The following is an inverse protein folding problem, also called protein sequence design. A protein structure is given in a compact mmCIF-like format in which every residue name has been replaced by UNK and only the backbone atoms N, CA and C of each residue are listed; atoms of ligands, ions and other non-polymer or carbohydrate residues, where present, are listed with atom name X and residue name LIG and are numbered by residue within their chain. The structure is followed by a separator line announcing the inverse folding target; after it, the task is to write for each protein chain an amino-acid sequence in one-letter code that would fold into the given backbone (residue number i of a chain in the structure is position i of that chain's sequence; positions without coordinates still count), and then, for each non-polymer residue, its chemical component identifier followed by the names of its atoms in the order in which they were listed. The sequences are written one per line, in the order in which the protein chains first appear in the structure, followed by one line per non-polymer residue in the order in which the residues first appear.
data_IF_830402069719
#
_entry.id   IF_830402069719
#
_cell.length_a   1.000
_cell.length_b   1.000
_cell.length_c   1.000
_cell.angle_alpha   90.00
_cell.angle_beta   90.00
_cell.angle_gamma   90.00
#
_symmetry.space_group_name_H-M   'P 1'
#
loop_
_entity.id
_entity.type
_entity.pdbx_description
1 polymer ?
#
# COMPACT_ATOMS: atom_id res chain seq x y z
N UNK A 1 -6.69 -2.54 -23.71
CA UNK A 1 -5.16 -2.33 -22.51
C UNK A 1 -5.33 -3.24 -21.38
N UNK A 2 -4.38 -3.81 -21.23
CA UNK A 2 -4.01 -4.65 -20.15
C UNK A 2 -3.60 -3.67 -18.85
N UNK A 3 -4.25 -3.52 -17.62
CA UNK A 3 -3.92 -3.03 -16.52
C UNK A 3 -2.69 -2.89 -15.99
N UNK A 4 -1.75 -2.35 -16.02
CA UNK A 4 -0.71 -2.53 -15.48
C UNK A 4 -0.38 -3.05 -13.87
N UNK A 5 -1.49 -2.76 -13.34
CA UNK A 5 -1.73 -2.89 -12.04
C UNK A 5 -1.77 -4.69 -11.57
N UNK A 6 -2.32 -5.23 -12.64
CA UNK A 6 -2.71 -6.71 -13.25
C UNK A 6 -1.21 -7.21 -13.14
N UNK A 7 -0.42 -6.66 -14.03
CA UNK A 7 1.11 -7.25 -14.36
C UNK A 7 1.67 -7.24 -12.75
N UNK A 8 2.24 -6.02 -12.38
CA UNK A 8 2.63 -6.25 -10.72
C UNK A 8 1.81 -6.61 -9.75
N UNK A 9 0.91 -7.25 -9.59
CA UNK A 9 -0.04 -8.23 -8.64
C UNK A 9 0.48 -9.24 -9.17
N UNK A 10 0.62 -9.91 -10.23
CA UNK A 10 0.69 -11.25 -11.10
C UNK A 10 2.43 -11.62 -10.78
N UNK A 11 3.07 -10.52 -10.60
CA UNK A 11 4.32 -10.97 -10.44
C UNK A 11 5.08 -10.27 -9.32
N UNK A 12 4.53 -10.04 -8.34
CA UNK A 12 4.60 -10.18 -6.94
C UNK A 12 3.73 -11.69 -6.51
N UNK A 13 2.97 -11.81 -7.17
CA UNK A 13 2.13 -13.34 -6.26
C UNK A 13 3.35 -14.23 -6.90
N UNK A 14 3.66 -14.67 -8.28
CA UNK A 14 4.67 -15.64 -8.60
C UNK A 14 6.04 -15.35 -7.40
N UNK A 15 6.22 -14.57 -7.29
CA UNK A 15 7.50 -13.78 -6.34
C UNK A 15 7.55 -14.28 -4.96
N UNK A 16 6.31 -14.06 -4.20
CA UNK A 16 5.59 -14.42 -2.69
C UNK A 16 5.73 -16.17 -2.93
N UNK A 17 4.81 -16.78 -3.88
CA UNK A 17 4.65 -18.68 -4.09
C UNK A 17 6.12 -19.14 -3.99
N UNK A 18 7.18 -18.30 -5.10
CA UNK A 18 8.33 -19.24 -5.01
C UNK A 18 9.60 -18.79 -3.78
N UNK A 19 9.30 -18.03 -3.54
CA UNK A 19 10.18 -17.78 -2.33
C UNK A 19 10.15 -17.12 -1.08
N UNK A 20 8.80 -16.60 -0.71
CA UNK A 20 8.30 -16.23 0.49
C UNK A 20 7.32 -17.13 1.29
N UNK A 21 6.82 -18.03 0.70
CA UNK A 21 5.58 -18.85 1.05
C UNK A 21 6.15 -19.93 1.73
N UNK A 22 5.97 -19.93 2.87
CA UNK A 22 6.27 -20.88 3.96
C UNK A 22 5.26 -21.06 5.27
N UNK A 23 4.87 -22.00 6.27
CA UNK A 23 3.60 -21.75 7.09
C UNK A 23 4.17 -20.76 8.31
N UNK A 24 5.22 -20.64 8.45
CA UNK A 24 5.82 -19.88 9.82
C UNK A 24 5.67 -18.22 9.04
N UNK A 25 5.76 -18.04 7.78
CA UNK A 25 5.81 -16.39 7.49
C UNK A 25 4.22 -16.72 7.27
N UNK A 26 3.17 -17.47 6.85
CA UNK A 26 2.08 -17.20 6.16
C UNK A 26 1.55 -17.07 7.91
N UNK A 27 1.22 -17.27 8.92
CA UNK A 27 0.89 -17.01 10.52
C UNK A 27 1.11 -15.83 10.40
N UNK A 28 2.66 -14.96 10.30
CA UNK A 28 2.48 -13.81 10.48
C UNK A 28 1.99 -12.67 10.07
N UNK A 29 1.75 -12.77 8.42
CA UNK A 29 0.73 -12.29 7.73
C UNK A 29 -1.27 -12.46 7.56
N UNK A 30 -1.24 -13.53 8.38
CA UNK A 30 -2.82 -13.77 8.72
C UNK A 30 -2.65 -13.23 10.28
N UNK A 31 -1.79 -13.20 11.10
CA UNK A 31 -2.14 -12.26 12.48
C UNK A 31 -2.01 -10.91 12.42
N UNK A 32 -1.63 -10.04 11.40
CA UNK A 32 -1.49 -9.17 10.85
C UNK A 32 -3.17 -8.64 10.15
N UNK A 33 -3.48 -9.45 9.47
CA UNK A 33 -5.17 -9.46 8.79
C UNK A 33 -5.85 -9.75 9.96
N UNK A 34 -6.06 -10.61 10.56
CA UNK A 34 -6.88 -10.52 11.64
C UNK A 34 -7.17 -8.81 12.54
N UNK A 35 -5.29 -8.59 13.05
CA UNK A 35 -5.25 -6.84 13.56
C UNK A 35 -6.41 -5.86 12.65
N UNK A 36 -6.52 -5.67 10.95
CA UNK A 36 -6.54 -5.11 10.06
C UNK A 36 -7.98 -4.90 9.91
N UNK A 37 -8.84 -6.09 10.28
CA UNK A 37 -10.10 -6.37 10.34
C UNK A 37 -10.50 -6.02 11.36
N UNK A 38 -10.14 -6.39 12.69
CA UNK A 38 -10.47 -5.46 14.12
C UNK A 38 -10.25 -4.09 13.71
N UNK A 39 -9.43 -3.66 13.50
CA UNK A 39 -9.01 -1.92 13.06
C UNK A 39 -10.30 -1.39 12.36
N UNK A 40 -10.52 -1.85 11.09
CA UNK A 40 -11.37 -1.56 9.81
C UNK A 40 -12.82 -1.58 10.55
N UNK A 41 -13.14 -2.41 11.31
CA UNK A 41 -14.60 -2.41 12.48
C UNK A 41 -14.38 -1.25 13.51
N UNK A 42 -13.35 -0.99 13.87
CA UNK A 42 -13.63 -0.13 14.75
C UNK A 42 -13.15 1.07 14.37
N UNK A 43 -12.44 1.43 13.83
CA UNK A 43 -12.78 3.11 13.15
C UNK A 43 -13.31 3.12 12.24
N UNK A 44 -13.96 2.25 11.38
CA UNK A 44 -14.88 2.44 9.96
C UNK A 44 -16.14 2.09 10.35
N UNK A 45 -16.66 1.52 11.58
CA UNK A 45 -17.68 1.51 11.80
C UNK A 45 -18.17 1.97 13.09
N UNK A 46 -17.62 0.95 14.35
CA UNK A 46 -17.79 1.80 15.93
C UNK A 46 -17.59 2.96 16.51
N UNK A 47 -16.41 3.80 15.41
CA UNK A 47 -16.56 5.27 15.75
C UNK A 47 -17.79 6.08 15.36
N UNK A 48 -17.68 6.28 14.07
CA UNK A 48 -19.17 6.39 13.55
C UNK A 48 -20.52 6.54 14.11
N UNK A 49 -20.73 5.56 14.52
CA UNK A 49 -21.95 4.73 15.06
C UNK A 49 -22.23 5.71 16.29
N UNK A 50 -20.52 5.50 17.28
CA UNK A 50 -21.03 6.04 18.31
C UNK A 50 -20.92 7.55 17.90
N UNK A 51 -20.26 8.39 17.66
CA UNK A 51 -20.59 9.46 17.58
C UNK A 51 -22.10 9.66 16.82
N UNK A 52 -22.64 8.80 16.18
CA UNK A 52 -23.79 8.97 15.62
C UNK A 52 -24.87 8.80 16.96
N UNK A 53 -24.91 7.92 18.24
CA UNK A 53 -25.78 7.26 19.07
C UNK A 53 -25.49 9.37 19.93
N UNK A 54 -24.50 9.17 20.27
CA UNK A 54 -23.83 10.84 21.22
C UNK A 54 -24.40 11.87 20.96
N UNK A 55 -24.91 12.25 19.34
CA UNK A 55 -25.27 13.42 19.08
C UNK A 55 -26.98 13.26 19.07
N UNK A 56 -27.26 12.05 18.73
CA UNK A 56 -28.91 11.60 18.83
C UNK A 56 -29.36 12.17 20.05
N UNK A 57 -28.58 11.24 21.20
CA UNK A 57 -28.46 11.29 22.54
C UNK A 57 -28.97 13.01 22.77
N UNK A 58 -27.76 13.72 22.40
CA UNK A 58 -27.50 15.00 23.02
C UNK A 58 -28.96 15.76 22.44
N UNK A 59 -29.13 15.65 21.31
CA UNK A 59 -30.13 16.17 20.54
C UNK A 59 -31.36 15.87 21.28
N UNK A 60 -31.90 15.11 21.56
CA UNK A 60 -33.08 14.24 22.16
C UNK A 60 -33.39 15.10 23.73
N UNK A 61 -31.93 14.89 24.24
CA UNK A 61 -31.96 15.53 25.75
C UNK A 61 -32.19 17.47 26.23
N UNK A 62 -32.48 17.74 25.42
CA UNK A 62 -32.70 19.21 24.95
C UNK A 62 -33.79 20.11 26.09
N UNK A 63 -34.36 19.20 26.58
CA UNK A 63 -35.68 19.12 27.62
C UNK A 63 -35.71 18.11 28.72
N UNK A 64 -34.76 17.61 28.78
CA UNK A 64 -34.08 16.48 30.27
C UNK A 64 -33.27 16.71 31.12
N UNK A 65 -33.03 16.48 32.23
CA UNK A 65 -31.73 16.45 32.52
C UNK A 65 -30.82 15.09 32.04
N UNK A 66 -29.96 15.30 31.36
CA UNK A 66 -28.72 14.62 30.25
C UNK A 66 -28.16 13.80 31.62
N UNK A 67 -28.19 12.31 31.42
CA UNK A 67 -27.88 11.48 31.81
C UNK A 67 -26.90 10.77 31.54
N UNK A 68 -25.81 10.41 31.87
CA UNK A 68 -24.67 9.49 31.48
C UNK A 68 -25.29 7.80 31.18
N UNK A 69 -26.26 7.82 31.79
CA UNK A 69 -27.15 6.44 32.12
C UNK A 69 -28.50 6.27 30.99
N UNK A 70 -28.40 7.45 29.89
CA UNK A 70 -29.07 7.07 28.85
C UNK A 70 -27.96 6.34 28.15
N UNK A 71 -29.04 5.50 27.12
CA UNK A 71 -28.64 4.32 26.70
C UNK A 71 -28.01 4.57 25.86
N UNK A 72 -28.33 5.63 24.37
CA UNK A 72 -27.12 6.08 23.49
C UNK A 72 -25.71 6.53 23.96
N UNK A 73 -26.04 7.25 25.00
CA UNK A 73 -24.40 7.79 25.62
C UNK A 73 -23.58 6.58 26.13
N UNK A 74 -23.97 6.24 27.11
CA UNK A 74 -23.86 4.81 27.41
C UNK A 74 -23.23 3.39 26.14
N UNK A 75 -23.95 3.79 25.28
CA UNK A 75 -23.34 2.99 23.97
C UNK A 75 -22.20 3.82 23.45
N UNK A 76 -22.23 4.94 23.11
CA UNK A 76 -21.15 5.86 22.55
C UNK A 76 -20.08 5.70 23.12
N UNK A 77 -20.42 5.68 24.77
CA UNK A 77 -18.79 5.23 25.63
C UNK A 77 -18.45 3.86 25.09
N UNK A 78 -19.12 3.12 25.01
CA UNK A 78 -18.74 1.75 25.31
C UNK A 78 -18.20 1.69 23.65
N UNK A 79 -18.91 1.92 22.55
CA UNK A 79 -18.36 2.07 21.06
C UNK A 79 -16.72 2.42 21.06
N UNK A 80 -16.57 4.06 21.63
CA UNK A 80 -14.75 4.23 21.80
C UNK A 80 -14.23 3.21 22.63
N UNK A 81 -14.73 2.86 24.29
CA UNK A 81 -13.65 2.16 24.50
C UNK A 81 -13.26 0.82 24.03
N UNK A 82 -14.47 -0.06 23.54
CA UNK A 82 -13.74 -1.06 22.71
C UNK A 82 -12.59 -0.73 21.51
N UNK A 83 -13.05 0.52 20.69
CA UNK A 83 -12.15 1.11 19.91
C UNK A 83 -10.88 1.27 20.19
N UNK A 84 -10.52 1.79 21.54
CA UNK A 84 -9.21 2.04 21.77
C UNK A 84 -8.71 0.68 22.75
N UNK A 85 -9.73 -0.44 23.28
CA UNK A 85 -9.04 -1.65 23.77
C UNK A 85 -8.37 -2.69 22.18
N UNK A 86 -9.65 -2.30 21.23
CA UNK A 86 -8.90 -3.00 19.96
C UNK A 86 -7.52 -2.78 19.35
N UNK A 87 -7.46 -1.28 19.22
CA UNK A 87 -6.04 -0.80 18.67
C UNK A 87 -5.37 -1.40 19.40
N UNK A 88 -5.06 -0.75 20.62
CA UNK A 88 -4.04 -1.04 21.93
C UNK A 88 -3.95 -3.09 21.79
N UNK A 89 -4.74 -3.93 22.07
CA UNK A 89 -4.81 -5.07 22.17
C UNK A 89 -4.37 -6.11 20.53
N UNK A 90 -4.66 -5.53 19.58
CA UNK A 90 -4.35 -5.23 17.96
C UNK A 90 -2.84 -5.10 17.46
N UNK A 91 -1.78 -4.20 18.62
CA UNK A 91 -0.66 -3.86 18.02
C UNK A 91 0.52 -5.18 18.82
N UNK A 92 -0.13 -6.03 19.31
CA UNK A 92 1.18 -7.31 19.34
C UNK A 92 0.87 -7.62 18.50
N UNK A 93 -0.02 -8.21 17.67
CA UNK A 93 -0.46 -8.96 16.58
C UNK A 93 0.54 -8.52 15.77
N UNK A 94 1.04 -7.46 15.20
CA UNK A 94 1.83 -7.17 14.31
C UNK A 94 3.22 -7.75 14.78
N UNK A 95 3.89 -8.17 15.14
CA UNK A 95 5.20 -8.52 15.77
C UNK A 95 5.37 -9.99 15.33
N UNK A 96 4.22 -10.84 14.98
CA UNK A 96 4.85 -11.88 14.70
C UNK A 96 5.12 -11.75 12.74
N UNK A 97 4.00 -10.81 12.48
CA UNK A 97 4.15 -10.22 11.06
C UNK A 97 5.55 -9.65 10.56
N UNK A 98 6.08 -8.92 11.72
CA UNK A 98 7.46 -8.24 11.14
C UNK A 98 8.29 -9.59 11.62
N UNK A 99 8.54 -10.70 12.08
CA UNK A 99 9.08 -11.45 12.70
C UNK A 99 9.15 -12.01 11.57
N UNK A 100 8.17 -12.51 10.39
CA UNK A 100 7.54 -12.73 9.74
C UNK A 100 8.01 -12.63 7.89
N UNK A 101 8.09 -11.23 7.99
CA UNK A 101 9.36 -10.40 7.12
C UNK A 101 10.72 -10.49 7.29
N UNK A 102 11.00 -10.43 8.70
CA UNK A 102 12.70 -10.67 8.48
C UNK A 102 13.17 -12.12 8.76
N UNK A 103 12.75 -12.83 8.74
CA UNK A 103 12.66 -14.65 8.47
C UNK A 103 12.39 -14.44 7.03
N UNK A 104 11.35 -14.21 6.32
CA UNK A 104 11.51 -14.20 4.43
C UNK A 104 12.41 -13.54 3.85
N UNK A 105 13.18 -12.65 4.53
CA UNK A 105 14.26 -11.61 4.09
C UNK A 105 15.78 -12.71 4.45
N UNK A 106 15.32 -13.43 5.18
CA UNK A 106 16.99 -14.15 5.39
C UNK A 106 16.79 -15.86 4.52
N UNK A 107 15.79 -15.92 4.45
CA UNK A 107 14.84 -17.56 3.45
C UNK A 107 15.10 -16.82 2.48
N UNK A 108 14.95 -15.63 1.39
CA UNK A 108 14.94 -15.09 0.18
C UNK A 108 16.88 -15.51 0.04
N UNK A 109 17.35 -14.91 0.85
CA UNK A 109 19.09 -14.51 0.54
C UNK A 109 19.45 -16.06 0.43
N UNK A 110 19.25 -16.52 1.45
CA UNK A 110 20.09 -18.36 1.56
C UNK A 110 19.53 -19.22 0.58
N UNK A 111 18.39 -18.87 -0.30
CA UNK A 111 17.51 -19.65 -1.37
C UNK A 111 18.74 -18.92 -2.27
N UNK A 112 18.73 -17.55 -2.53
CA UNK A 112 19.38 -16.61 -3.73
C UNK A 112 20.62 -17.52 -3.95
N UNK A 113 21.75 -17.50 -2.68
CA UNK A 113 22.80 -17.23 -2.34
C UNK A 113 23.45 -19.11 -3.19
N UNK A 114 22.14 -20.09 -2.69
CA UNK A 114 22.20 -21.38 -2.74
C UNK A 114 22.08 -21.63 -4.09
N UNK A 115 21.31 -20.41 -5.00
CA UNK A 115 20.90 -20.79 -6.50
C UNK A 115 22.09 -20.76 -6.99
N UNK A 116 23.35 -19.54 -6.77
CA UNK A 116 24.07 -18.74 -7.66
C UNK A 116 25.33 -20.29 -7.33
N UNK A 117 25.23 -20.72 -6.71
CA UNK A 117 26.47 -22.12 -6.34
C UNK A 117 27.75 -21.21 -6.45
N UNK A 118 29.07 -22.13 -6.29
CA UNK A 118 30.27 -21.40 -6.45
C UNK A 118 30.64 -21.40 -7.63
N UNK A 119 30.44 -20.36 -8.37
CA UNK A 119 30.94 -19.78 -9.49
C UNK A 119 32.20 -19.40 -9.53
N UNK A 120 32.89 -20.03 -10.30
CA UNK A 120 34.36 -20.01 -10.42
C UNK A 120 34.96 -18.35 -10.90
N UNK A 121 33.90 -17.52 -11.36
CA UNK A 121 34.24 -16.10 -11.26
C UNK A 121 33.89 -15.47 -10.03
N UNK A 122 35.06 -15.60 -8.82
CA UNK A 122 34.73 -14.51 -7.53
C UNK A 122 34.35 -13.30 -7.74
N UNK A 123 35.35 -12.26 -8.59
CA UNK A 123 35.05 -11.03 -8.71
C UNK A 123 34.09 -10.51 -8.84
N UNK A 124 33.15 -11.10 -9.88
CA UNK A 124 31.37 -10.59 -10.51
C UNK A 124 30.83 -11.53 -9.44
N UNK A 125 31.06 -12.40 -8.66
CA UNK A 125 30.24 -12.70 -7.25
C UNK A 125 29.99 -11.71 -6.07
N UNK A 126 31.17 -11.56 -5.91
CA UNK A 126 30.88 -10.64 -4.96
C UNK A 126 29.84 -9.11 -5.62
N UNK A 127 30.08 -8.66 -6.43
CA UNK A 127 29.69 -7.34 -6.59
C UNK A 127 27.69 -7.62 -7.17
N UNK A 128 27.79 -9.21 -7.48
CA UNK A 128 26.74 -10.03 -8.00
C UNK A 128 25.59 -10.42 -6.06
N UNK A 129 26.23 -10.50 -5.51
CA UNK A 129 25.61 -11.15 -4.00
C UNK A 129 25.49 -9.85 -3.55
N UNK A 130 26.16 -8.94 -3.49
CA UNK A 130 25.96 -7.68 -2.61
C UNK A 130 24.40 -7.08 -3.29
N UNK A 131 24.69 -6.47 -4.38
CA UNK A 131 23.54 -6.05 -5.88
C UNK A 131 22.17 -6.88 -5.21
N UNK A 132 22.35 -8.44 -4.88
CA UNK A 132 21.09 -9.29 -4.74
C UNK A 132 20.46 -9.28 -3.21
N UNK A 133 21.48 -9.20 -2.08
CA UNK A 133 21.24 -9.05 -0.71
C UNK A 133 20.53 -7.87 -0.65
N UNK A 134 20.78 -6.63 -1.13
CA UNK A 134 20.21 -5.26 -1.47
C UNK A 134 18.53 -5.69 -2.26
N UNK A 135 18.39 -5.76 -3.12
CA UNK A 135 17.53 -6.06 -3.81
C UNK A 135 16.56 -7.19 -3.13
N UNK A 136 17.09 -7.97 -2.45
CA UNK A 136 16.16 -8.95 -1.54
C UNK A 136 15.84 -8.38 -0.13
N UNK A 137 16.40 -7.42 0.19
CA UNK A 137 15.66 -6.14 1.55
C UNK A 137 14.76 -5.16 0.63
N UNK A 138 15.10 -4.67 -0.55
CA UNK A 138 14.35 -3.64 -0.92
C UNK A 138 12.97 -4.00 -1.22
N UNK A 139 12.63 -5.26 -2.05
CA UNK A 139 11.76 -6.07 -2.23
C UNK A 139 10.93 -6.67 -1.16
N UNK A 140 11.40 -7.15 -0.12
CA UNK A 140 10.81 -7.63 0.72
C UNK A 140 10.55 -6.49 1.62
N UNK A 141 11.20 -5.74 2.13
CA UNK A 141 10.63 -4.35 2.97
C UNK A 141 9.46 -3.80 2.17
N UNK A 142 9.62 -3.69 1.11
CA UNK A 142 8.12 -2.82 0.12
C UNK A 142 6.95 -4.13 -0.02
N UNK A 143 7.21 -4.95 -0.22
CA UNK A 143 6.43 -5.86 0.14
C UNK A 143 5.37 -6.13 1.49
N UNK A 144 6.24 -5.94 2.61
CA UNK A 144 6.02 -5.45 4.03
C UNK A 144 5.05 -4.25 3.77
N UNK A 145 5.83 -3.08 3.47
CA UNK A 145 4.91 -1.49 3.44
C UNK A 145 3.74 -1.74 2.14
N UNK A 146 3.55 -2.53 1.50
CA UNK A 146 3.04 -2.64 0.89
C UNK A 146 1.35 -3.56 1.49
N UNK A 147 1.89 -4.94 2.08
CA UNK A 147 0.58 -5.39 2.62
C UNK A 147 0.18 -4.32 4.04
N UNK A 148 0.94 -3.57 4.69
CA UNK A 148 0.56 -3.09 5.76
C UNK A 148 -0.25 -1.49 5.38
N UNK A 149 0.13 -1.21 4.33
CA UNK A 149 -0.71 0.11 3.52
C UNK A 149 -2.08 -0.59 3.11
N UNK A 150 -1.96 -1.56 1.28
CA UNK A 150 -3.20 -1.70 1.02
C UNK A 150 -4.40 -2.51 2.00
N UNK A 151 -3.57 -3.42 2.58
CA UNK A 151 -4.82 -4.31 3.08
C UNK A 151 -5.62 -3.36 4.42
N UNK A 152 -4.69 -2.63 5.43
CA UNK A 152 -5.94 -2.26 6.41
C UNK A 152 -6.57 -1.17 5.39
N UNK A 153 -6.27 -0.17 4.81
CA UNK A 153 -7.36 0.78 4.11
C UNK A 153 -8.50 0.18 3.36
N UNK A 154 -7.63 -0.75 2.70
CA UNK A 154 -9.18 -1.20 2.04
C UNK A 154 -10.36 -1.59 2.79
N UNK A 155 -9.75 -2.54 3.87
CA UNK A 155 -10.66 -3.13 4.45
C UNK A 155 -11.74 -1.76 5.36
N UNK A 156 -10.83 -0.73 5.97
CA UNK A 156 -11.50 0.14 6.76
C UNK A 156 -12.60 1.02 6.12
N UNK A 157 -11.90 1.43 4.27
CA UNK A 157 -12.72 1.73 3.16
C UNK A 157 -14.04 1.04 3.22
N UNK A 158 -14.18 -0.55 3.18
CA UNK A 158 -15.33 -1.44 2.82
C UNK A 158 -16.07 -1.22 4.10
N UNK A 159 -15.23 -1.28 5.41
CA UNK A 159 -16.44 -0.91 6.28
C UNK A 159 -16.92 0.18 6.50
N UNK A 160 -16.49 1.39 6.11
CA UNK A 160 -17.11 2.15 6.50
C UNK A 160 -18.01 2.50 5.43
N UNK A 161 -17.87 2.54 4.23
CA UNK A 161 -18.87 2.17 3.05
C UNK A 161 -20.41 1.87 3.66
N UNK A 162 -20.26 0.43 4.26
CA UNK A 162 -21.09 -0.42 4.69
C UNK A 162 -21.64 0.29 5.75
N UNK A 163 -21.04 1.07 6.72
CA UNK A 163 -21.65 1.97 7.81
C UNK A 163 -22.29 3.07 7.32
N UNK A 164 -21.77 3.76 6.38
CA UNK A 164 -22.45 4.84 5.39
C UNK A 164 -23.80 4.50 4.80
N UNK A 165 -23.30 3.58 4.25
CA UNK A 165 -24.89 2.41 3.86
C UNK A 165 -25.92 2.44 4.84
N UNK A 166 -25.57 1.69 6.09
CA UNK A 166 -26.71 1.74 7.53
C UNK A 166 -27.33 2.67 7.83
N UNK A 167 -26.18 4.13 7.98
CA UNK A 167 -26.79 5.07 8.08
C UNK A 167 -27.92 6.08 7.65
N UNK A 168 -27.19 5.82 6.19
CA UNK A 168 -28.16 6.44 5.18
C UNK A 168 -28.13 5.70 3.54
N UNK A 169 -29.23 4.70 2.87
CA UNK A 169 -29.09 4.11 1.78
C UNK A 169 -28.87 4.83 0.82
N UNK A 170 -29.76 6.35 0.44
CA UNK A 170 -28.82 6.96 -0.39
C UNK A 170 -28.31 7.51 -0.39
N UNK A 171 -27.14 8.31 0.77
CA UNK A 171 -25.79 8.61 0.89
C UNK A 171 -25.04 7.60 0.22
N UNK A 172 -25.25 6.56 0.75
CA UNK A 172 -24.62 5.14 0.94
C UNK A 172 -24.33 4.98 -1.20
N UNK A 173 -25.26 5.16 -1.30
CA UNK A 173 -25.58 5.06 -3.09
C UNK A 173 -23.79 5.93 -3.68
N UNK A 174 -24.63 7.14 -3.44
CA UNK A 174 -23.48 8.34 -3.85
C UNK A 174 -21.77 8.02 -3.43
N UNK A 175 -22.05 7.64 -2.24
CA UNK A 175 -20.55 7.16 -1.94
C UNK A 175 -19.91 6.16 -2.59
N UNK A 176 -20.90 5.25 -3.00
CA UNK A 176 -20.04 3.72 -3.64
C UNK A 176 -19.63 4.41 -5.13
N UNK A 177 -20.85 4.98 -5.56
CA UNK A 177 -21.02 5.63 -6.96
C UNK A 177 -19.39 6.18 -7.31
N UNK A 178 -19.12 7.39 -5.97
CA UNK A 178 -17.50 8.09 -6.40
C UNK A 178 -16.45 7.44 -6.03
N UNK A 179 -16.43 6.18 -5.31
CA UNK A 179 -14.84 5.46 -5.37
C UNK A 179 -14.54 5.13 -6.90
N UNK A 180 -14.63 4.70 -7.71
CA UNK A 180 -14.35 4.80 -8.93
C UNK A 180 -13.70 5.74 -9.16
N UNK A 181 -13.85 7.37 -8.92
CA UNK A 181 -13.02 7.82 -9.21
C UNK A 181 -11.66 8.16 -9.03
N UNK A 182 -11.17 7.43 -7.95
CA UNK A 182 -9.93 7.32 -7.19
C UNK A 182 -9.36 6.67 -8.36
N UNK A 183 -10.04 6.08 -9.17
CA UNK A 183 -9.12 5.32 -9.95
C UNK A 183 -8.71 6.31 -11.57
N UNK A 184 -9.24 6.96 -11.46
CA UNK A 184 -9.11 8.18 -12.87
C UNK A 184 -8.02 8.92 -12.16
N UNK A 185 -7.42 8.80 -10.83
CA UNK A 185 -6.20 9.90 -9.99
C UNK A 185 -5.07 8.83 -10.40
N UNK A 186 -5.36 7.57 -10.04
CA UNK A 186 -4.02 6.61 -9.91
C UNK A 186 -3.35 6.06 -11.44
N UNK A 187 -4.29 5.71 -12.48
CA UNK A 187 -3.84 5.38 -13.47
C UNK A 187 -3.09 6.59 -14.47
N UNK A 188 -3.08 7.64 -14.53
CA UNK A 188 -1.75 8.91 -15.18
C UNK A 188 -0.96 8.70 -14.63
N UNK A 189 -0.74 8.53 -13.02
CA UNK A 189 -0.06 8.26 -12.35
C UNK A 189 1.38 6.81 -12.18
N UNK A 190 0.45 5.77 -12.25
CA UNK A 190 1.55 4.46 -13.01
C UNK A 190 1.94 4.65 -13.92
N UNK A 191 1.43 4.90 -15.17
CA UNK A 191 2.01 4.95 -16.44
C UNK A 191 2.98 6.26 -16.70
N UNK A 192 2.97 7.52 -15.59
CA UNK A 192 3.55 8.37 -16.26
C UNK A 192 5.02 8.49 -14.99
N UNK A 193 4.85 7.72 -13.98
CA UNK A 193 6.09 7.45 -13.27
C UNK A 193 7.19 6.51 -13.76
N UNK A 194 6.46 5.59 -14.27
CA UNK A 194 7.15 4.39 -14.64
C UNK A 194 8.25 4.53 -15.84
N UNK A 195 7.87 5.69 -16.88
CA UNK A 195 8.37 6.00 -18.32
C UNK A 195 9.75 7.32 -17.21
N UNK A 196 9.31 7.98 -16.52
CA UNK A 196 10.18 8.90 -15.60
C UNK A 196 11.12 7.88 -15.51
N UNK A 197 11.11 6.94 -14.25
CA UNK A 197 12.07 6.09 -13.35
C UNK A 197 12.96 5.21 -14.79
N UNK A 198 12.48 5.01 -16.15
CA UNK A 198 12.88 4.19 -16.46
C UNK A 198 14.40 4.68 -16.96
N UNK A 199 13.73 6.24 -16.97
CA UNK A 199 14.96 7.21 -17.60
C UNK A 199 15.73 7.75 -16.63
N UNK A 200 15.30 7.85 -15.67
CA UNK A 200 16.00 8.25 -13.93
C UNK A 200 17.20 6.86 -13.74
N UNK A 201 16.53 5.90 -13.24
CA UNK A 201 17.76 4.26 -13.32
C UNK A 201 18.70 4.48 -14.83
N UNK A 202 18.21 4.38 -16.12
CA UNK A 202 19.10 4.33 -16.48
C UNK A 202 19.91 5.70 -16.97
N UNK A 203 19.52 6.65 -16.75
CA UNK A 203 20.87 8.14 -16.67
C UNK A 203 22.01 7.87 -15.37
N UNK A 204 21.44 7.32 -13.91
CA UNK A 204 22.01 7.10 -13.41
C UNK A 204 22.90 6.08 -13.24
N UNK A 205 22.47 4.54 -14.07
CA UNK A 205 23.75 3.57 -14.44
C UNK A 205 24.89 4.30 -15.09
N UNK A 206 24.06 5.05 -16.55
CA UNK A 206 25.17 5.48 -16.98
C UNK A 206 26.38 6.39 -16.42
N UNK A 207 25.56 7.54 -15.24
CA UNK A 207 26.32 8.28 -14.64
C UNK A 207 27.46 7.83 -14.07
N UNK A 208 26.90 6.25 -12.96
CA UNK A 208 27.92 5.23 -12.72
C UNK A 208 28.72 5.12 -13.01
N UNK A 209 28.68 4.71 -14.34
CA UNK A 209 29.43 3.98 -14.91
C UNK A 209 30.46 4.55 -15.45
N UNK A 210 30.47 6.12 -15.77
CA UNK A 210 30.83 6.59 -16.48
C UNK A 210 31.98 7.57 -15.71
N UNK A 211 31.54 7.59 -14.17
CA UNK A 211 32.85 8.11 -12.74
C UNK A 211 33.53 6.73 -12.62
N UNK A 212 33.29 6.00 -12.94
CA UNK A 212 33.96 4.66 -13.28
C UNK A 212 35.37 4.59 -13.80
N UNK A 213 34.92 5.12 -15.17
CA UNK A 213 35.49 5.74 -16.84
C UNK A 213 36.28 6.19 -16.36
N UNK A 214 35.92 7.69 -15.77
CA UNK A 214 36.33 8.63 -15.84
C UNK A 214 37.69 8.87 -14.49
N UNK A 215 37.85 7.68 -13.79
CA UNK A 215 38.82 7.58 -12.61
C UNK A 215 39.99 6.75 -13.57
N UNK A 216 39.69 5.98 -14.43
CA UNK A 216 40.22 5.21 -15.15
C UNK A 216 40.95 5.81 -16.47
N UNK A 217 40.40 6.91 -17.06
CA UNK A 217 41.02 8.16 -17.91
C UNK A 217 40.51 8.18 -19.05
N UNK A 218 39.21 6.86 -18.87
CA UNK A 218 38.50 7.08 -20.10
C UNK A 218 36.90 7.81 -20.84
N UNK A 219 36.98 8.99 -19.73
CA UNK A 219 35.47 9.38 -19.83
C UNK A 219 36.26 10.82 -19.78
N UNK A 220 35.32 11.93 -19.85
CA UNK A 220 35.27 13.11 -19.79
C UNK A 220 34.29 13.82 -18.94
N UNK A 221 34.71 14.96 -18.35
CA UNK A 221 33.94 15.26 -17.14
C UNK A 221 32.28 15.93 -17.97
N UNK A 222 32.23 16.60 -19.24
CA UNK A 222 31.23 16.28 -20.08
C UNK A 222 30.41 15.98 -20.20
N UNK A 223 30.69 14.29 -20.27
CA UNK A 223 29.66 13.15 -20.86
C UNK A 223 28.97 12.74 -19.46
N UNK A 224 29.58 12.94 -17.99
CA UNK A 224 29.16 12.79 -16.83
C UNK A 224 28.42 13.74 -16.60
N UNK A 225 28.54 14.90 -16.43
CA UNK A 225 27.50 16.13 -17.02
C UNK A 225 26.29 16.07 -17.74
N UNK A 226 26.48 15.98 -18.66
CA UNK A 226 25.30 15.30 -19.72
C UNK A 226 24.25 14.15 -19.10
N UNK A 227 24.94 13.02 -18.57
CA UNK A 227 23.94 11.92 -18.12
C UNK A 227 23.45 12.58 -16.71
N UNK A 228 24.02 13.54 -15.71
CA UNK A 228 23.50 13.69 -14.68
C UNK A 228 22.42 14.76 -15.08
N UNK A 229 22.39 15.82 -16.08
CA UNK A 229 21.24 16.48 -16.41
C UNK A 229 19.90 15.67 -17.13
N UNK A 230 19.96 14.57 -17.64
CA UNK A 230 19.36 13.52 -18.08
C UNK A 230 18.67 12.73 -17.16
N UNK A 231 19.38 12.36 -15.98
CA UNK A 231 19.21 11.76 -14.70
C UNK A 231 18.05 13.24 -14.06
N UNK A 232 18.49 14.40 -13.79
CA UNK A 232 18.01 15.42 -13.48
C UNK A 232 16.20 15.66 -14.15
N UNK A 233 16.44 15.55 -15.49
CA UNK A 233 15.33 15.65 -15.91
C UNK A 233 13.77 14.53 -15.81
N UNK A 234 14.74 13.26 -15.49
CA UNK A 234 13.79 12.26 -15.22
C UNK A 234 12.98 12.31 -13.91
N UNK A 235 14.14 12.50 -12.85
CA UNK A 235 13.90 13.04 -11.48
C UNK A 235 12.90 14.32 -11.40
N UNK A 236 12.89 15.14 -12.16
CA UNK A 236 12.27 16.09 -12.44
C UNK A 236 10.45 15.80 -12.55
N UNK A 237 10.74 14.89 -13.66
CA UNK A 237 9.29 14.25 -14.29
C UNK A 237 8.94 13.41 -13.46
N UNK A 238 9.58 12.72 -12.87
CA UNK A 238 8.76 11.49 -11.61
C UNK A 238 8.39 12.63 -10.42
N UNK A 239 8.82 13.49 -9.77
CA UNK A 239 8.39 14.80 -8.79
C UNK A 239 7.12 15.23 -9.08
N UNK A 240 7.02 15.96 -10.61
CA UNK A 240 5.53 15.93 -11.61
C UNK A 240 4.49 15.42 -11.31
N UNK A 241 4.82 13.94 -11.48
CA UNK A 241 3.48 12.44 -11.48
C UNK A 241 3.70 12.97 -9.77
N UNK A 242 4.32 12.61 -9.07
CA UNK A 242 3.94 12.73 -7.40
C UNK A 242 3.38 13.88 -7.17
N UNK A 243 3.46 15.19 -7.21
CA UNK A 243 3.13 16.69 -6.59
C UNK A 243 1.57 16.23 -7.63
N UNK A 244 1.45 15.71 -8.33
CA UNK A 244 -0.10 15.87 -9.33
C UNK A 244 -0.82 14.92 -8.65
N UNK A 245 -0.40 12.97 -8.70
CA UNK A 245 -0.79 12.51 -8.04
C UNK A 245 -1.64 12.89 -6.83
N UNK A 246 -0.53 13.32 -5.52
CA UNK A 246 -1.16 13.50 -4.38
C UNK A 246 -1.51 14.82 -4.11
N UNK A 247 -1.97 15.98 -5.10
CA UNK A 247 -2.40 17.09 -5.13
C UNK A 247 -4.02 16.65 -5.53
N UNK A 248 -3.99 15.73 -6.48
CA UNK A 248 -5.91 15.40 -6.74
C UNK A 248 -6.17 14.41 -5.47
N UNK A 249 -5.52 13.58 -5.34
CA UNK A 249 -5.94 12.76 -4.28
C UNK A 249 -6.46 13.38 -2.98
N UNK A 250 -5.81 14.51 -2.50
CA UNK A 250 -6.40 14.97 -1.41
C UNK A 250 -7.33 16.40 -2.02
N UNK A 251 -7.52 16.49 -3.03
CA UNK A 251 -8.99 17.27 -3.51
C UNK A 251 -9.56 16.32 -2.93
N UNK A 252 -9.79 14.97 -3.92
CA UNK A 252 -10.36 13.51 -4.40
C UNK A 252 -11.70 13.36 -2.47
N UNK A 253 -9.82 13.17 -1.62
CA UNK A 253 -10.22 12.64 -0.10
C UNK A 253 -10.65 13.98 0.32
N UNK A 254 -10.62 15.01 0.43
CA UNK A 254 -11.45 15.93 0.84
C UNK A 254 -13.02 16.49 0.69
N UNK A 255 -12.88 16.29 -1.13
CA UNK A 255 -14.06 16.97 -1.73
C UNK A 255 -15.02 16.09 -1.43
N UNK A 256 -14.97 14.65 -1.47
CA UNK A 256 -15.76 14.02 -1.55
C UNK A 256 -16.68 13.65 -0.11
N UNK A 257 -16.26 13.50 1.11
CA UNK A 257 -16.94 14.42 2.46
C UNK A 257 -17.30 15.16 2.28
N UNK A 258 -17.08 16.52 1.58
CA UNK A 258 -18.05 17.80 1.94
C UNK A 258 -19.41 17.94 0.72
N UNK A 259 -19.09 16.84 -0.35
CA UNK A 259 -19.97 16.68 -1.01
C UNK A 259 -21.12 16.06 -0.84
N UNK A 260 -20.98 14.89 0.34
CA UNK A 260 -21.65 14.02 1.50
C UNK A 260 -22.56 14.61 2.56
N UNK A 261 -21.88 15.58 2.84
CA UNK A 261 -21.93 16.64 3.95
C UNK A 261 -23.09 17.33 3.50
N UNK A 262 -23.10 18.38 2.03
CA UNK A 262 -23.96 19.16 1.41
C UNK A 262 -25.02 18.20 1.61
N UNK A 263 -24.95 17.06 0.98
CA UNK A 263 -26.16 16.42 0.55
C UNK A 263 -26.95 15.88 1.94
N UNK A 264 -26.09 15.38 2.62
CA UNK A 264 -26.56 14.94 4.28
C UNK A 264 -27.48 15.95 4.74
N UNK A 265 -27.19 17.52 4.56
CA UNK A 265 -27.64 18.48 5.50
C UNK A 265 -29.39 18.48 4.41
N UNK A 266 -28.88 19.00 3.37
CA UNK A 266 -30.24 18.59 2.33
C UNK A 266 -31.48 17.27 2.99
N UNK A 267 -30.95 16.41 3.37
CA UNK A 267 -31.72 15.03 3.82
C UNK A 267 -32.24 15.01 5.24
N UNK A 268 -31.12 15.80 6.19
CA UNK A 268 -31.75 16.41 7.41
C UNK A 268 -32.97 17.22 7.28
N UNK A 269 -32.36 18.62 6.68
CA UNK A 269 -33.36 19.47 6.50
C UNK A 269 -35.00 19.10 6.13
N UNK A 270 -34.94 17.73 5.24
CA UNK A 270 -36.57 17.18 4.37
C UNK A 270 -36.72 16.50 6.58
N UNK A 271 -36.52 16.42 7.21
CA UNK A 271 -36.57 15.67 8.42
C UNK A 271 -36.27 13.67 7.76
N UNK A 272 -35.40 13.73 7.06
CA UNK A 272 -35.14 12.17 6.72
C UNK A 272 -34.18 11.34 7.19
N UNK A 273 -33.11 12.05 6.95
CA UNK A 273 -32.03 12.03 8.09
C UNK A 273 -31.29 12.86 9.49
N UNK A 274 -31.64 12.09 10.74
CA UNK A 274 -31.24 12.27 11.97
C UNK A 274 -29.81 13.18 11.99
N UNK A 275 -29.66 14.43 12.57
CA UNK A 275 -27.79 14.83 12.46
C UNK A 275 -26.94 14.21 13.25
N UNK A 276 -27.09 13.20 14.02
CA UNK A 276 -26.48 12.44 14.18
C UNK A 276 -26.01 11.22 13.20
N UNK A 277 -26.79 11.12 12.50
CA UNK A 277 -26.45 10.10 11.44
C UNK A 277 -25.77 10.90 10.14
N UNK A 278 -25.79 12.39 9.64
CA UNK A 278 -25.13 12.69 9.31
C UNK A 278 -23.79 12.80 9.60
N UNK A 279 -23.47 13.20 11.00
CA UNK A 279 -22.51 13.25 11.72
C UNK A 279 -21.52 11.86 11.92
N UNK A 280 -21.97 10.78 12.15
CA UNK A 280 -21.41 9.63 11.37
C UNK A 280 -20.80 9.32 9.97
N UNK A 281 -21.80 9.58 8.97
CA UNK A 281 -21.38 10.12 7.78
C UNK A 281 -20.33 10.25 7.28
N UNK A 282 -20.54 11.54 7.93
CA UNK A 282 -18.96 12.27 8.00
C UNK A 282 -17.74 11.89 7.90
N UNK A 283 -18.15 11.52 9.31
CA UNK A 283 -17.02 10.76 10.11
C UNK A 283 -16.39 9.61 8.93
N UNK A 284 -17.55 8.68 8.89
CA UNK A 284 -17.20 7.21 7.93
C UNK A 284 -16.44 8.04 6.74
N UNK A 285 -16.81 8.51 5.68
CA UNK A 285 -16.48 9.00 4.40
C UNK A 285 -15.40 9.47 4.67
N UNK A 286 -14.59 10.14 5.46
CA UNK A 286 -13.35 10.86 5.67
C UNK A 286 -12.67 9.41 5.40
N UNK A 287 -13.05 8.19 6.35
CA UNK A 287 -12.65 7.30 6.38
C UNK A 287 -13.00 6.04 4.99
N UNK A 288 -13.75 6.58 4.31
CA UNK A 288 -13.52 5.72 2.75
C UNK A 288 -12.57 6.64 1.80
N UNK A 289 -12.42 7.84 1.92
CA UNK A 289 -11.58 8.21 0.43
C UNK A 289 -9.82 8.51 1.06
N UNK A 290 -9.90 8.63 2.39
CA UNK A 290 -8.27 9.28 2.46
C UNK A 290 -7.83 7.76 2.55
N UNK A 291 -8.34 6.83 3.05
CA UNK A 291 -7.84 5.33 3.22
C UNK A 291 -7.77 4.88 2.15
N UNK A 292 -8.61 4.64 1.05
CA UNK A 292 -8.81 4.18 -0.59
C UNK A 292 -7.60 4.45 -1.38
N UNK A 293 -7.38 6.08 -1.34
CA UNK A 293 -6.25 6.68 -2.03
C UNK A 293 -4.74 6.23 -1.12
N UNK A 294 -4.47 6.15 0.16
CA UNK A 294 -3.60 5.28 0.79
C UNK A 294 -3.51 3.56 0.61
N UNK A 295 -4.57 2.92 0.18
CA UNK A 295 -4.57 1.89 0.04
C UNK A 295 -4.24 1.76 -2.02
N UNK A 296 -4.55 2.82 -2.36
CA UNK A 296 -3.69 2.56 -4.25
C UNK A 296 -2.61 3.06 -3.83
N UNK A 297 -1.79 3.53 -3.02
CA UNK A 297 -0.49 4.07 -3.10
C UNK A 297 0.16 2.97 -2.20
N UNK A 298 -0.62 2.03 -1.77
CA UNK A 298 0.30 0.40 -1.76
C UNK A 298 0.69 0.08 -2.71
N UNK A 299 -0.61 -0.27 -4.08
CA UNK A 299 0.35 -0.61 -5.09
C UNK A 299 0.84 0.06 -5.74
N UNK A 300 0.74 1.20 -5.57
CA UNK A 300 2.21 2.21 -6.46
C UNK A 300 3.39 1.81 -5.81
N UNK A 301 3.23 1.45 -4.70
CA UNK A 301 4.79 1.08 -3.73
C UNK A 301 5.21 -0.39 -4.72
N UNK A 302 4.57 -1.49 -4.49
CA UNK A 302 4.86 -2.67 -5.32
C UNK A 302 5.34 -2.39 -6.61
N UNK A 303 4.67 -1.19 -7.63
CA UNK A 303 5.30 -1.09 -8.91
C UNK A 303 7.20 -0.63 -8.42
N UNK A 304 7.23 -0.23 -7.80
CA UNK A 304 8.76 0.22 -7.56
C UNK A 304 9.68 -0.86 -7.45
N UNK A 305 9.18 -2.20 -6.97
CA UNK A 305 10.04 -3.43 -6.98
C UNK A 305 9.74 -4.58 -8.21
N UNK A 306 9.52 -4.02 -9.29
CA UNK A 306 9.13 -5.24 -10.18
C UNK A 306 10.99 -5.15 -10.94
N UNK A 307 11.60 -4.43 -11.29
CA UNK A 307 12.76 -4.39 -11.78
C UNK A 307 13.52 -5.59 -10.55
N UNK A 308 13.75 -5.21 -9.11
CA UNK A 308 14.75 -6.17 -8.51
C UNK A 308 14.05 -7.15 -8.47
N UNK A 309 12.84 -7.30 -8.30
CA UNK A 309 11.77 -8.77 -8.25
C UNK A 309 12.39 -9.34 -9.57
N UNK A 310 12.32 -8.89 -10.53
CA UNK A 310 12.65 -9.58 -11.86
C UNK A 310 14.15 -10.27 -11.79
N UNK A 311 14.94 -9.07 -11.62
CA UNK A 311 16.29 -9.67 -11.16
C UNK A 311 16.34 -10.92 -10.99
N UNK A 312 15.86 -10.75 -9.04
CA UNK A 312 15.85 -12.30 -8.52
C UNK A 312 15.54 -13.26 -9.44
N UNK A 313 14.51 -13.22 -9.81
CA UNK A 313 13.54 -14.34 -10.38
C UNK A 313 14.16 -14.71 -12.00
N UNK A 314 15.12 -13.84 -12.61
CA UNK A 314 15.91 -14.15 -13.76
C UNK A 314 17.30 -15.22 -13.70
N UNK A 315 17.78 -14.69 -12.56
CA UNK A 315 19.25 -15.58 -11.88
C UNK A 315 18.90 -17.03 -11.73
N UNK A 316 17.56 -16.93 -11.02
CA UNK A 316 16.78 -18.57 -10.74
C UNK A 316 16.71 -19.10 -11.93
N UNK A 317 16.21 -18.62 -13.04
CA UNK A 317 15.49 -19.19 -14.23
C UNK A 317 16.69 -19.28 -15.04
N UNK A 318 18.22 -18.90 -14.99
CA UNK A 318 18.97 -19.28 -16.01
C UNK A 318 20.13 -20.23 -15.21
N UNK A 319 19.83 -20.76 -13.66
CA UNK A 319 20.82 -21.80 -13.28
C UNK A 319 19.94 -23.07 -13.74
N UNK A 320 18.68 -23.08 -14.05
CA UNK A 320 17.65 -24.04 -14.15
C UNK A 320 17.84 -24.84 -15.43
N UNK A 321 18.42 -23.81 -16.55
CA UNK A 321 18.59 -24.45 -17.76
C UNK A 321 19.92 -25.33 -17.84
N UNK A 322 21.14 -24.68 -16.99
CA UNK A 322 22.29 -24.95 -17.18
C UNK A 322 22.35 -26.56 -16.55
N UNK A 323 21.59 -26.62 -15.32
CA UNK A 323 21.55 -27.83 -14.36
C UNK A 323 20.57 -28.94 -15.03
N UNK A 324 20.11 -28.65 -15.79
CA UNK A 324 19.36 -30.05 -17.07
C UNK A 324 20.40 -30.03 -18.22
N UNK A 325 20.93 -29.32 -18.41
CA UNK A 325 22.05 -29.49 -19.95
C UNK A 325 23.17 -30.17 -18.99
N UNK A 326 23.96 -29.85 -17.44
CA UNK A 326 24.69 -30.86 -17.40
C UNK A 326 24.40 -32.14 -16.40
N UNK A 327 22.79 -32.32 -15.68
CA UNK A 327 22.11 -33.88 -16.03
C UNK A 327 21.71 -34.42 -17.69
N UNK A 328 21.64 -33.90 -18.41
CA UNK A 328 21.71 -34.81 -19.68
C UNK A 328 22.79 -34.64 -20.35
N UNK A 329 23.78 -34.24 -19.78
CA UNK A 329 25.34 -34.16 -20.59
C UNK A 329 25.83 -35.69 -19.68
N UNK A 330 25.29 -36.10 -18.45
CA UNK A 330 25.82 -36.93 -17.16
C UNK A 330 25.08 -38.11 -17.86
N UNK A 331 24.46 -38.32 -18.63
CA UNK A 331 23.52 -39.56 -19.08
C UNK A 331 23.57 -40.18 -20.57
N UNK A 332 24.87 -39.67 -21.34
CA UNK A 332 25.44 -39.47 -22.24
C UNK A 332 27.33 -39.97 -22.10
#
# INVERSE_FOLDING_TARGET
MRLKTAEVLALTWRFYRRYVYSWEVNIGFIAALVAFILRAVASGSLMPLALTNLVNSLENSTNSSLSIRESGIMNAILMITATAVIYTATEWLFKPFWNSVAKSIADVKNRVISEMGVSNNLSNVNDLVGRLASDVDFVMWNIGGMYTTFTPNILTTIVSLVTIFQLSPVLGIVAVAATPLSLLIMEPYIKGVEEARQVERSSYSEVIHLIDEYFKGNAEPGQIRDALNKWYRGMTKQVFYDRTYWSSSFAYSLAMPVILTILGIHETERGRLPIGNLVGIIYASMNVYSPLINALWGICVLGQSLVPMNRIMQLSSNNGKSGRQLAEQAIH
#
